data_IF_034466206685
#
_entry.id   IF_034466206685
#
_cell.length_a   1.000
_cell.length_b   1.000
_cell.length_c   1.000
_cell.angle_alpha   90.00
_cell.angle_beta   90.00
_cell.angle_gamma   90.00
#
_symmetry.space_group_name_H-M   'P 1'
#
loop_
_entity.id
_entity.type
_entity.pdbx_description
1 polymer ?
#
# COMPACT_ATOMS: atom_id res chain seq x y z
N UNK A 1 4.46 7.09 -1.34
CA UNK A 1 3.58 8.92 -1.88
C UNK A 1 4.78 9.78 -1.60
N UNK A 2 5.85 9.79 -0.45
CA UNK A 2 6.19 10.84 -0.59
C UNK A 2 7.47 11.36 -1.89
N UNK A 3 7.92 9.93 -2.20
CA UNK A 3 8.63 9.42 -3.25
C UNK A 3 8.27 10.18 -4.87
N UNK A 4 6.54 9.72 -4.88
CA UNK A 4 6.17 9.88 -5.82
C UNK A 4 5.76 11.44 -5.76
N UNK A 5 5.34 12.11 -5.23
CA UNK A 5 5.32 13.84 -4.88
C UNK A 5 6.34 14.33 -5.02
N UNK A 6 7.88 13.87 -4.61
CA UNK A 6 8.89 14.14 -5.04
C UNK A 6 9.39 13.99 -6.28
N UNK A 7 8.74 13.11 -6.99
CA UNK A 7 8.94 12.97 -8.76
C UNK A 7 8.39 13.94 -9.31
N UNK A 8 7.49 15.26 -8.86
CA UNK A 8 6.94 16.08 -8.93
C UNK A 8 8.01 17.45 -9.06
N UNK A 9 8.84 17.51 -7.96
CA UNK A 9 9.92 18.38 -8.18
C UNK A 9 11.43 17.96 -8.71
N UNK A 10 11.76 16.54 -8.46
CA UNK A 10 13.03 16.32 -9.77
C UNK A 10 12.93 15.84 -10.52
N UNK A 11 11.67 15.94 -11.14
CA UNK A 11 11.77 15.41 -13.03
C UNK A 11 12.01 16.90 -13.83
N UNK A 12 12.17 18.11 -12.40
CA UNK A 12 12.50 19.23 -13.30
C UNK A 12 14.13 19.18 -14.15
N UNK A 13 13.96 20.13 -15.18
CA UNK A 13 15.30 20.02 -16.26
C UNK A 13 16.38 20.95 -15.61
N UNK A 14 15.93 20.87 -14.60
CA UNK A 14 17.09 22.08 -13.86
C UNK A 14 17.48 21.24 -12.73
N UNK A 15 17.32 20.44 -12.63
CA UNK A 15 17.87 19.80 -11.50
C UNK A 15 18.54 18.16 -12.04
N UNK A 16 18.19 18.62 -13.35
CA UNK A 16 19.25 17.36 -14.31
C UNK A 16 18.00 16.06 -14.27
N UNK A 17 16.49 16.17 -14.22
CA UNK A 17 15.37 15.32 -14.39
C UNK A 17 15.08 15.14 -15.98
N UNK A 18 13.90 14.52 -16.39
CA UNK A 18 13.24 14.47 -17.67
C UNK A 18 12.36 14.93 -18.05
N UNK A 19 11.87 16.65 -17.60
CA UNK A 19 10.62 17.08 -17.65
C UNK A 19 11.27 17.68 -19.01
N UNK A 20 10.14 18.28 -19.66
CA UNK A 20 10.44 19.33 -21.00
C UNK A 20 10.41 20.42 -20.90
N UNK A 21 10.86 21.49 -21.93
CA UNK A 21 11.00 22.60 -21.94
C UNK A 21 10.39 23.43 -21.16
N UNK A 22 8.89 22.93 -20.99
CA UNK A 22 7.70 24.17 -20.35
C UNK A 22 7.54 23.69 -19.03
N UNK A 23 8.49 22.43 -18.21
CA UNK A 23 8.26 22.07 -17.28
C UNK A 23 8.03 22.71 -15.79
N UNK A 24 6.85 22.46 -15.44
CA UNK A 24 6.59 23.58 -14.07
C UNK A 24 6.48 22.52 -12.74
N UNK A 25 7.67 22.76 -11.81
CA UNK A 25 7.48 22.22 -10.74
C UNK A 25 6.18 22.08 -9.71
N UNK A 26 5.48 23.42 -9.57
CA UNK A 26 4.67 23.19 -8.97
C UNK A 26 3.66 22.50 -9.41
N UNK A 27 3.14 22.97 -10.98
CA UNK A 27 2.31 21.80 -11.77
C UNK A 27 2.30 20.30 -11.45
N UNK A 28 3.39 19.96 -11.61
CA UNK A 28 4.12 18.85 -11.34
C UNK A 28 3.98 17.63 -10.11
N UNK A 29 3.78 18.36 -9.00
CA UNK A 29 3.97 18.32 -8.21
C UNK A 29 2.63 18.34 -7.40
N UNK A 30 1.70 18.87 -8.58
CA UNK A 30 0.46 18.71 -8.18
C UNK A 30 -0.54 17.58 -8.76
N UNK A 31 0.21 17.47 -9.54
CA UNK A 31 -0.11 16.29 -11.04
C UNK A 31 -0.02 15.32 -9.84
N UNK A 32 0.81 14.80 -9.47
CA UNK A 32 1.67 14.08 -8.35
C UNK A 32 0.58 13.82 -7.36
N UNK A 33 0.74 14.76 -7.22
CA UNK A 33 -0.28 14.62 -5.58
C UNK A 33 -1.59 14.01 -5.98
N UNK A 34 -2.10 14.80 -7.02
CA UNK A 34 -3.37 13.65 -7.39
C UNK A 34 -3.52 12.43 -7.98
N UNK A 35 -2.46 12.54 -8.67
CA UNK A 35 -2.40 10.70 -8.95
C UNK A 35 -2.36 9.96 -7.76
N UNK A 36 -1.96 9.84 -6.49
CA UNK A 36 -1.37 9.29 -5.00
C UNK A 36 -2.62 9.77 -4.49
N UNK A 37 -3.39 10.88 -4.20
CA UNK A 37 -4.78 10.39 -4.02
C UNK A 37 -5.76 9.15 -4.76
N UNK A 38 -5.97 9.54 -6.40
CA UNK A 38 -6.38 8.31 -6.86
C UNK A 38 -5.77 6.74 -6.80
N UNK A 39 -4.84 6.67 -6.80
CA UNK A 39 -4.22 5.45 -6.18
C UNK A 39 -4.50 5.08 -4.66
N UNK A 40 -4.59 6.20 -3.63
CA UNK A 40 -5.20 5.45 -2.45
C UNK A 40 -6.52 5.08 -2.24
N UNK A 41 -7.60 6.23 -3.22
CA UNK A 41 -8.75 5.52 -2.99
C UNK A 41 -8.95 4.38 -3.86
N UNK A 42 -8.31 4.26 -5.40
CA UNK A 42 -8.41 3.08 -5.84
C UNK A 42 -7.95 2.00 -5.48
N UNK A 43 -6.70 1.63 -4.50
CA UNK A 43 -6.41 0.46 -4.00
C UNK A 43 -7.18 0.49 -2.51
N UNK A 44 -7.32 1.37 -1.76
CA UNK A 44 -8.67 1.48 -1.17
C UNK A 44 -9.84 0.78 -1.11
N UNK A 45 -10.44 0.81 -1.60
CA UNK A 45 -11.76 0.25 -2.11
C UNK A 45 -11.65 -0.86 -2.89
N UNK A 46 -10.42 -1.07 -3.55
CA UNK A 46 -10.73 -2.57 -4.99
C UNK A 46 -10.19 -4.06 -3.10
N UNK A 47 -9.25 -3.16 -2.72
CA UNK A 47 -8.42 -3.90 -1.28
C UNK A 47 -10.11 -4.64 -0.31
N UNK A 48 -10.70 -3.54 0.26
CA UNK A 48 -11.81 -3.16 0.77
C UNK A 48 -12.55 -4.64 0.18
N UNK A 49 -13.34 -4.50 -1.28
CA UNK A 49 -14.23 -5.35 -2.02
C UNK A 49 -13.08 -6.84 -1.74
N UNK A 50 -12.24 -7.06 -2.60
CA UNK A 50 -11.70 -8.25 -2.49
C UNK A 50 -11.62 -8.91 -1.24
N UNK A 51 -11.30 -8.15 -0.12
CA UNK A 51 -10.59 -8.64 0.94
C UNK A 51 -12.61 -8.98 1.78
N UNK A 52 -13.45 -8.36 1.37
CA UNK A 52 -14.48 -8.05 1.99
C UNK A 52 -15.10 -9.66 1.44
N UNK A 53 -14.90 -9.87 0.01
CA UNK A 53 -15.23 -11.20 -0.79
C UNK A 53 -14.80 -12.57 0.21
N UNK A 54 -13.56 -12.26 0.04
CA UNK A 54 -12.69 -13.38 0.99
C UNK A 54 -13.24 -13.18 2.22
N UNK A 55 -13.79 -13.07 2.81
CA UNK A 55 -14.10 -12.70 4.27
C UNK A 55 -15.19 -13.67 4.21
N UNK A 56 -16.29 -13.10 3.60
CA UNK A 56 -17.64 -13.85 3.09
C UNK A 56 -17.58 -15.49 2.57
N UNK A 57 -16.27 -15.82 1.77
CA UNK A 57 -15.99 -17.13 1.38
C UNK A 57 -15.33 -18.61 2.02
N UNK A 58 -14.45 -17.63 2.50
CA UNK A 58 -13.40 -18.31 3.17
C UNK A 58 -12.82 -17.95 5.12
N UNK A 59 -13.34 -16.88 4.88
CA UNK A 59 -13.22 -16.16 6.34
C UNK A 59 -11.67 -15.72 6.39
N UNK A 60 -10.86 -14.68 6.56
CA UNK A 60 -10.37 -13.98 6.84
C UNK A 60 -9.35 -14.27 7.83
N UNK A 61 -9.83 -14.27 9.11
CA UNK A 61 -8.91 -14.23 10.61
C UNK A 61 -9.75 -15.41 11.34
N UNK A 62 -8.26 -16.24 12.06
CA UNK A 62 -8.74 -16.90 12.51
C UNK A 62 -9.22 -16.96 14.02
N UNK A 63 -10.58 -17.90 14.24
CA UNK A 63 -11.19 -17.65 15.93
C UNK A 63 -10.01 -17.31 16.98
N UNK A 64 -10.59 -16.33 17.47
CA UNK A 64 -9.99 -15.63 18.97
C UNK A 64 -8.82 -16.33 20.01
N UNK A 65 -9.68 -17.99 20.18
CA UNK A 65 -8.99 -18.42 21.07
C UNK A 65 -7.36 -19.64 20.05
N UNK A 66 -7.50 -19.61 18.92
CA UNK A 66 -6.33 -20.25 18.23
C UNK A 66 -5.83 -18.79 17.80
N UNK A 67 -5.79 -17.59 17.51
CA UNK A 67 -5.23 -16.12 17.99
C UNK A 67 -4.51 -16.37 19.20
N UNK A 68 -4.79 -16.67 20.44
CA UNK A 68 -4.12 -16.55 21.82
C UNK A 68 -3.38 -17.72 21.78
N UNK A 69 -4.00 -18.77 21.65
CA UNK A 69 -2.76 -19.89 21.51
C UNK A 69 -1.63 -19.80 20.50
N UNK A 70 -1.41 -18.96 19.54
CA UNK A 70 -1.06 -18.54 18.40
C UNK A 70 -0.71 -19.67 17.09
N UNK A 71 -1.05 -18.97 16.34
CA UNK A 71 -0.64 -19.29 14.99
C UNK A 71 0.18 -20.83 14.58
N UNK A 72 1.24 -20.42 15.37
CA UNK A 72 2.44 -21.69 15.28
C UNK A 72 2.26 -23.42 16.08
N UNK A 73 1.24 -23.01 16.40
CA UNK A 73 0.74 -24.24 17.14
C UNK A 73 -0.51 -24.41 16.82
N UNK A 74 -1.50 -23.71 16.40
CA UNK A 74 -2.72 -23.97 16.23
C UNK A 74 -2.85 -24.07 14.34
N UNK A 75 -1.61 -23.36 13.46
CA UNK A 75 -2.18 -23.33 11.99
C UNK A 75 -0.99 -24.25 11.72
N UNK A 76 -0.11 -23.98 12.82
CA UNK A 76 1.68 -24.98 11.81
C UNK A 76 1.69 -26.40 12.68
N UNK A 77 1.25 -26.42 13.99
CA UNK A 77 1.42 -27.70 15.05
C UNK A 77 2.85 -27.53 15.40
N UNK A 78 3.56 -26.32 15.32
CA UNK A 78 5.02 -26.18 15.96
C UNK A 78 4.98 -25.16 17.32
N UNK A 79 6.12 -24.98 18.17
CA UNK A 79 6.23 -24.53 19.23
C UNK A 79 7.56 -23.89 18.86
N UNK A 80 7.45 -22.36 18.63
CA UNK A 80 8.88 -21.55 18.51
C UNK A 80 10.02 -21.82 19.27
N UNK A 81 9.81 -22.10 20.96
CA UNK A 81 10.79 -22.58 21.70
C UNK A 81 9.97 -23.23 22.62
N UNK A 82 10.70 -24.83 22.38
CA UNK A 82 11.15 -25.74 23.42
C UNK A 82 11.99 -25.74 24.44
N UNK A 83 11.39 -25.66 25.64
CA UNK A 83 12.31 -25.73 27.17
C UNK A 83 12.49 -27.03 27.27
#
# INVERSE_FOLDING_TARGET
>A
IVGAILTGVFAAPSLGGTGAEDFSIASQVWIQTWSVLVTIVWSAVVAFVAYKVADLLVGLRVPEDEERQGLDTTAHGETAYRY
#
